data_IF_476289113950
#
_entry.id   IF_476289113950
#
_cell.length_a   1.000
_cell.length_b   1.000
_cell.length_c   1.000
_cell.angle_alpha   90.00
_cell.angle_beta   90.00
_cell.angle_gamma   90.00
#
_symmetry.space_group_name_H-M   'P 1'
#
loop_
_entity.id
_entity.type
_entity.pdbx_description
1 polymer ?
#
# COMPACT_ATOMS: atom_id res chain seq x y z
N UNK A 1 -17.72 -4.87 -17.87
CA UNK A 1 -17.31 -5.61 -16.10
C UNK A 1 -18.66 -4.98 -15.40
N UNK A 2 -19.18 -6.34 -14.62
CA UNK A 2 -20.26 -5.99 -13.95
C UNK A 2 -19.68 -5.26 -12.05
N UNK A 3 -20.15 -4.50 -11.59
CA UNK A 3 -19.58 -3.90 -10.02
C UNK A 3 -18.92 -5.38 -9.80
N UNK A 4 -19.41 -6.24 -9.00
CA UNK A 4 -18.79 -7.43 -8.82
C UNK A 4 -17.76 -8.18 -8.73
N UNK A 5 -17.46 -8.09 -10.73
CA UNK A 5 -16.42 -8.49 -11.35
C UNK A 5 -14.92 -7.96 -10.96
N UNK A 6 -15.38 -6.62 -11.12
CA UNK A 6 -14.50 -5.22 -10.85
C UNK A 6 -14.06 -5.58 -9.55
N UNK A 7 -14.72 -5.70 -8.27
CA UNK A 7 -14.51 -5.61 -7.29
C UNK A 7 -13.37 -7.07 -6.71
N UNK A 8 -13.99 -8.47 -7.04
CA UNK A 8 -13.38 -9.42 -7.32
C UNK A 8 -11.51 -9.38 -8.05
N UNK A 9 -11.44 -8.86 -9.22
CA UNK A 9 -10.70 -8.30 -10.30
C UNK A 9 -9.81 -7.56 -9.18
N UNK A 10 -10.05 -6.29 -8.90
CA UNK A 10 -9.42 -5.95 -7.85
C UNK A 10 -8.77 -6.37 -6.67
N UNK A 11 -9.29 -7.21 -5.96
CA UNK A 11 -8.72 -7.85 -4.85
C UNK A 11 -7.37 -9.21 -5.34
N UNK A 12 -7.62 -9.79 -6.57
CA UNK A 12 -7.03 -10.60 -6.93
C UNK A 12 -5.87 -9.67 -7.48
N UNK A 13 -5.61 -8.42 -8.54
CA UNK A 13 -4.46 -7.66 -8.92
C UNK A 13 -3.54 -7.35 -7.22
N UNK A 14 -4.85 -6.87 -5.91
CA UNK A 14 -4.30 -7.10 -4.75
C UNK A 14 -3.02 -8.16 -4.61
N UNK A 15 -3.24 -9.25 -4.70
CA UNK A 15 -2.85 -10.41 -4.08
C UNK A 15 -1.75 -10.51 -4.95
N UNK A 16 -1.85 -10.79 -5.89
CA UNK A 16 -0.72 -10.89 -6.54
C UNK A 16 0.39 -9.95 -6.55
N UNK A 17 0.01 -8.56 -6.90
CA UNK A 17 0.74 -7.37 -7.20
C UNK A 17 1.84 -6.92 -5.85
N UNK A 18 1.23 -7.65 -4.37
CA UNK A 18 1.70 -7.19 -3.47
C UNK A 18 2.23 -8.67 -2.65
N UNK A 19 1.81 -9.34 -3.01
CA UNK A 19 1.95 -10.79 -1.84
C UNK A 19 2.06 -12.03 -2.49
N UNK A 20 0.97 -12.66 -3.60
CA UNK A 20 1.80 -14.25 -3.85
C UNK A 20 1.24 -14.00 -5.51
N UNK A 21 2.55 -12.98 -6.03
CA UNK A 21 2.59 -13.12 -7.58
C UNK A 21 2.67 -14.98 -8.43
N UNK A 22 2.76 -15.21 -7.64
CA UNK A 22 3.14 -17.21 -7.73
C UNK A 22 1.50 -17.43 -7.61
N UNK A 23 0.88 -16.95 -7.08
CA UNK A 23 -0.46 -17.25 -7.65
C UNK A 23 -1.11 -17.51 -9.27
N UNK A 24 -0.58 -16.68 -9.75
CA UNK A 24 -0.87 -16.51 -10.86
C UNK A 24 0.44 -17.09 -12.10
N UNK A 25 1.37 -17.81 -11.57
CA UNK A 25 2.53 -18.07 -11.92
C UNK A 25 3.50 -16.84 -12.84
N UNK A 26 3.59 -15.65 -12.33
CA UNK A 26 4.35 -14.39 -12.34
C UNK A 26 5.02 -14.37 -11.12
N UNK A 27 6.09 -13.46 -11.85
CA UNK A 27 7.38 -12.93 -10.75
C UNK A 27 6.95 -11.31 -11.31
N UNK A 28 7.40 -10.83 -9.89
CA UNK A 28 7.65 -9.41 -9.59
C UNK A 28 9.10 -8.69 -9.90
N UNK A 29 9.45 -7.87 -10.95
CA UNK A 29 10.42 -7.14 -11.19
C UNK A 29 10.61 -7.14 -9.67
N UNK A 30 12.53 -6.22 -9.57
CA UNK A 30 12.94 -5.28 -7.79
C UNK A 30 12.09 -4.25 -8.18
N UNK A 31 11.92 -3.58 -9.16
CA UNK A 31 10.86 -2.70 -8.75
C UNK A 31 8.88 -3.10 -8.99
N UNK A 32 8.54 -4.15 -8.66
CA UNK A 32 7.05 -4.71 -8.12
C UNK A 32 6.18 -4.82 -9.93
N UNK A 33 6.73 -4.85 -10.63
CA UNK A 33 6.28 -4.81 -12.45
C UNK A 33 6.10 -5.90 -12.54
N UNK A 34 4.90 -6.00 -13.32
CA UNK A 34 5.18 -6.99 -14.39
C UNK A 34 4.32 -6.64 -15.56
N UNK A 35 4.62 -7.41 -17.07
CA UNK A 35 3.90 -7.44 -18.06
C UNK A 35 2.71 -7.30 -18.16
N UNK A 36 1.83 -6.51 -18.70
CA UNK A 36 0.08 -6.17 -18.72
C UNK A 36 -0.60 -7.66 -19.33
N UNK A 37 0.30 -7.91 -20.56
CA UNK A 37 0.44 -9.01 -21.52
C UNK A 37 0.72 -10.69 -20.63
N UNK A 38 1.38 -10.39 -19.35
CA UNK A 38 1.64 -11.73 -19.15
C UNK A 38 0.08 -11.88 -18.04
N UNK A 39 -0.05 -10.72 -17.43
CA UNK A 39 -0.65 -10.73 -16.61
C UNK A 39 -2.08 -11.11 -17.11
N UNK A 40 -2.78 -10.41 -18.13
CA UNK A 40 -3.66 -10.73 -18.99
C UNK A 40 -4.58 -12.53 -19.43
N UNK A 41 -2.89 -12.93 -19.53
CA UNK A 41 -2.38 -14.18 -20.31
C UNK A 41 -3.02 -15.14 -19.10
N UNK A 42 -2.63 -14.93 -17.88
CA UNK A 42 -2.40 -15.89 -16.65
C UNK A 42 -3.77 -15.68 -15.80
N UNK A 43 -4.64 -14.46 -16.25
CA UNK A 43 -6.20 -14.50 -16.04
C UNK A 43 -6.60 -14.96 -16.73
N UNK A 44 -6.63 -14.92 -17.64
CA UNK A 44 -7.25 -16.11 -19.12
C UNK A 44 -7.62 -17.78 -18.28
N UNK A 45 -6.31 -18.15 -18.06
CA UNK A 45 -5.71 -19.31 -17.87
C UNK A 45 -6.91 -19.56 -16.74
N UNK A 46 -7.24 -18.69 -15.83
CA UNK A 46 -8.18 -18.80 -14.48
C UNK A 46 -9.47 -18.15 -14.78
N UNK A 47 -9.80 -18.49 -15.82
CA UNK A 47 -11.54 -18.37 -16.65
C UNK A 47 -11.99 -16.56 -16.09
N UNK A 48 -10.67 -15.78 -15.66
CA UNK A 48 -10.73 -13.99 -16.07
C UNK A 48 -10.82 -13.31 -17.09
N UNK A 49 -11.19 -13.54 -18.21
CA UNK A 49 -11.24 -13.13 -19.22
C UNK A 49 -11.40 -11.44 -18.85
N UNK A 50 -10.55 -10.44 -18.95
CA UNK A 50 -10.28 -9.38 -18.80
C UNK A 50 -9.04 -8.88 -19.84
N UNK A 51 -9.86 -7.48 -21.16
CA UNK A 51 -9.21 -7.21 -22.14
C UNK A 51 -8.24 -5.39 -21.23
N UNK A 52 -7.41 -5.62 -21.97
CA UNK A 52 -6.54 -4.27 -21.62
C UNK A 52 -7.33 -2.64 -21.25
N UNK A 53 -8.01 -2.50 -22.28
CA UNK A 53 -9.22 -1.50 -21.61
C UNK A 53 -9.45 -1.43 -20.44
N UNK A 54 -10.32 -2.95 -20.40
CA UNK A 54 -10.94 -3.14 -18.54
C UNK A 54 -9.55 -3.16 -17.73
N UNK A 55 -8.49 -3.82 -17.93
CA UNK A 55 -7.64 -3.54 -17.09
C UNK A 55 -7.37 -2.05 -16.25
N UNK A 56 -6.79 -1.09 -17.50
CA UNK A 56 -6.60 0.00 -17.66
C UNK A 56 -7.70 0.98 -16.37
N UNK A 57 -8.88 0.76 -17.05
CA UNK A 57 -10.21 1.23 -16.53
C UNK A 57 -9.65 0.50 -14.67
N UNK A 58 -9.51 -0.99 -14.30
CA UNK A 58 -9.18 -0.93 -13.19
C UNK A 58 -8.21 -0.39 -12.40
N UNK A 59 -7.36 -0.06 -12.71
CA UNK A 59 -6.16 0.81 -12.70
C UNK A 59 -6.53 2.53 -12.28
N UNK A 60 -7.59 2.93 -13.32
CA UNK A 60 -8.09 4.39 -12.83
C UNK A 60 -8.69 4.42 -12.08
N UNK A 61 -9.99 3.41 -12.37
CA UNK A 61 -11.00 3.54 -10.78
C UNK A 61 -10.76 2.87 -9.55
N UNK A 62 -9.51 2.59 -9.71
CA UNK A 62 -8.84 1.44 -8.14
C UNK A 62 -9.18 2.97 -6.99
N UNK A 63 -10.37 2.44 -5.91
CA UNK A 63 -9.84 3.25 -5.01
C UNK A 63 -8.97 3.49 -4.17
N UNK A 64 -8.21 4.78 -4.38
CA UNK A 64 -7.03 5.40 -3.74
C UNK A 64 -5.82 5.05 -4.67
N UNK A 65 -6.51 5.05 -5.76
CA UNK A 65 -4.61 4.86 -6.98
C UNK A 65 -4.15 3.54 -6.73
N UNK A 66 -4.61 2.18 -6.64
CA UNK A 66 -4.00 1.01 -5.50
C UNK A 66 -2.80 0.60 -6.84
N UNK A 67 -2.97 0.84 -8.33
CA UNK A 67 -1.97 0.22 -8.91
C UNK A 67 -1.39 1.80 -9.97
N UNK A 68 -0.41 1.34 -10.34
CA UNK A 68 -0.14 1.92 -11.61
C UNK A 68 0.00 1.17 -12.91
N UNK A 69 0.40 1.98 -14.12
CA UNK A 69 0.81 1.56 -15.18
C UNK A 69 2.07 2.06 -15.60
N UNK A 70 2.88 1.14 -16.58
CA UNK A 70 4.49 1.87 -16.83
C UNK A 70 3.90 3.59 -17.62
N UNK A 71 4.92 4.41 -18.18
CA UNK A 71 4.30 5.24 -18.97
C UNK A 71 4.19 4.34 -20.64
N UNK A 72 4.57 3.83 -21.05
CA UNK A 72 4.20 2.76 -21.85
C UNK A 72 2.92 2.02 -21.91
N UNK A 73 2.21 1.84 -21.26
CA UNK A 73 1.09 0.84 -20.82
C UNK A 73 1.80 -0.34 -20.69
N UNK A 74 2.82 -1.10 -20.94
CA UNK A 74 2.84 -2.75 -20.92
C UNK A 74 3.22 -3.03 -19.69
N UNK A 75 3.49 -2.27 -18.59
CA UNK A 75 3.10 -3.14 -17.03
C UNK A 75 2.86 -2.47 -16.55
N UNK A 76 2.92 -3.45 -15.18
CA UNK A 76 1.65 -3.02 -13.85
C UNK A 76 2.52 -3.27 -12.75
N UNK A 77 1.95 -2.19 -12.09
CA UNK A 77 2.90 -2.86 -10.46
C UNK A 77 1.47 -1.70 -9.40
N UNK A 78 1.70 -2.51 -8.09
CA UNK A 78 1.24 -1.68 -7.02
C UNK A 78 1.65 -0.77 -6.43
N UNK A 79 1.23 0.78 -6.22
CA UNK A 79 1.73 1.62 -5.73
C UNK A 79 2.22 1.13 -4.47
N UNK A 80 1.99 0.37 -3.24
CA UNK A 80 2.13 0.12 -2.10
C UNK A 80 1.58 -0.89 -1.60
N UNK A 81 2.20 -1.15 -0.48
CA UNK A 81 1.60 -2.38 0.51
C UNK A 81 2.25 -3.67 0.23
N UNK A 82 3.37 -3.90 -0.70
CA UNK A 82 4.11 -4.78 -0.37
C UNK A 82 4.93 -5.52 0.56
N UNK A 83 4.65 -7.07 0.68
CA UNK A 83 5.06 -8.54 1.52
C UNK A 83 6.13 -8.70 0.77
N UNK A 84 6.13 -9.24 -0.33
CA UNK A 84 7.77 -9.50 -1.04
C UNK A 84 8.96 -9.06 -1.31
N UNK A 85 9.85 -9.02 -1.67
CA UNK A 85 11.45 -7.83 -1.38
C UNK A 85 10.77 -7.57 -3.07
N UNK A 86 10.57 -5.65 -3.03
CA UNK A 86 10.59 -5.25 -3.57
C UNK A 86 11.35 -3.99 -3.80
N UNK A 87 12.10 -3.22 -4.45
CA UNK A 87 12.58 -2.08 -4.14
C UNK A 87 12.28 -1.23 -4.49
N UNK A 88 11.08 -0.42 -4.52
CA UNK A 88 10.04 0.51 -4.67
C UNK A 88 11.13 1.86 -4.18
N UNK A 89 12.23 2.38 -5.97
CA UNK A 89 12.57 3.26 -5.73
C UNK A 89 12.13 4.97 -5.27
N UNK A 90 11.15 4.46 -3.99
CA UNK A 90 10.73 5.77 -3.34
C UNK A 90 11.89 6.68 -3.27
N UNK A 91 11.37 8.08 -3.70
CA UNK A 91 11.76 9.08 -3.50
C UNK A 91 11.62 9.30 -1.71
N UNK A 92 12.85 10.03 -1.39
CA UNK A 92 12.34 10.34 -0.11
C UNK A 92 12.18 11.69 -0.10
N UNK A 93 11.02 12.26 0.93
CA UNK A 93 10.08 13.62 1.10
C UNK A 93 10.43 13.73 1.96
N UNK A 94 10.41 15.12 2.62
CA UNK A 94 10.07 15.75 3.67
C UNK A 94 8.65 15.56 4.36
N UNK A 95 8.37 14.94 5.10
CA UNK A 95 7.56 14.78 5.64
C UNK A 95 6.42 16.37 6.20
N UNK A 96 4.78 16.58 6.23
CA UNK A 96 4.45 17.29 6.98
C UNK A 96 4.61 17.50 8.69
N UNK A 97 4.39 18.62 9.45
CA UNK A 97 4.60 18.25 10.70
C UNK A 97 3.73 16.81 11.79
N UNK A 98 2.51 16.67 10.88
CA UNK A 98 1.70 15.43 11.81
C UNK A 98 1.46 14.63 10.18
N UNK A 99 2.01 12.94 10.41
CA UNK A 99 0.50 12.32 10.07
C UNK A 99 -0.05 11.01 10.92
N UNK A 100 -0.86 10.46 10.22
CA UNK A 100 -1.63 9.64 11.16
C UNK A 100 -1.76 7.99 11.17
N UNK A 101 -1.91 7.03 11.97
CA UNK A 101 -1.66 5.70 11.59
C UNK A 101 -3.01 5.17 12.04
N UNK A 102 -4.12 4.25 11.42
CA UNK A 102 -5.01 3.80 11.76
C UNK A 102 -4.79 2.51 12.57
N UNK A 103 -5.25 2.40 13.90
CA UNK A 103 -4.91 0.86 14.39
C UNK A 103 -6.05 0.56 15.25
N UNK A 104 -5.96 -0.57 15.88
CA UNK A 104 -7.25 -1.03 17.02
C UNK A 104 -6.85 -1.51 17.90
N UNK A 105 -7.68 -1.37 19.41
CA UNK A 105 -7.29 -0.97 20.74
C UNK A 105 -6.12 -2.41 21.21
N UNK A 106 -6.27 -3.71 20.54
CA UNK A 106 -5.42 -4.72 20.93
C UNK A 106 -4.16 -4.66 20.74
N UNK A 107 -4.35 -3.86 19.98
CA UNK A 107 -2.50 -3.87 19.51
C UNK A 107 -1.96 -2.16 20.21
N UNK A 108 -2.84 -1.81 20.86
CA UNK A 108 -2.03 -0.08 21.69
C UNK A 108 -0.90 -0.77 23.04
N UNK A 109 -0.95 -1.65 23.37
CA UNK A 109 -0.18 -2.00 24.54
C UNK A 109 1.11 -2.09 24.02
N UNK A 110 1.12 -2.93 22.45
CA UNK A 110 2.49 -3.47 21.74
C UNK A 110 2.95 -1.80 21.36
N UNK A 111 2.39 -1.03 20.74
CA UNK A 111 2.45 0.07 19.73
C UNK A 111 2.75 0.69 20.99
N UNK A 112 2.48 1.11 21.81
CA UNK A 112 3.20 1.61 22.78
C UNK A 112 4.73 1.46 23.64
N UNK A 113 5.13 0.40 23.50
CA UNK A 113 6.25 -0.30 24.08
C UNK A 113 7.24 -0.77 22.77
N UNK A 114 6.77 -0.52 22.05
CA UNK A 114 7.44 -0.64 20.35
C UNK A 114 7.76 0.01 19.37
N UNK A 115 6.46 1.31 19.45
CA UNK A 115 6.40 1.70 18.54
C UNK A 115 5.65 1.30 17.49
N UNK A 116 5.11 1.93 16.25
CA UNK A 116 4.97 1.09 15.07
C UNK A 116 5.86 0.30 14.53
N UNK A 117 6.06 -0.89 13.84
CA UNK A 117 6.50 -1.33 13.06
C UNK A 117 5.85 -2.05 11.97
N UNK A 118 6.62 -2.30 10.92
CA UNK A 118 6.08 -2.64 9.51
C UNK A 118 5.72 -4.11 9.33
N UNK A 119 5.74 -5.06 10.14
CA UNK A 119 5.27 -6.68 10.62
C UNK A 119 5.46 -6.79 9.37
N UNK A 120 4.46 -7.69 8.60
CA UNK A 120 4.54 -8.22 7.29
C UNK A 120 5.22 -7.29 5.90
N UNK A 121 5.22 -5.81 5.80
CA UNK A 121 5.27 -5.00 4.95
C UNK A 121 6.60 -4.62 5.00
N UNK A 122 7.05 -4.02 4.22
CA UNK A 122 8.07 -3.04 4.14
C UNK A 122 8.12 -1.74 4.64
N UNK A 123 7.02 -1.45 5.15
CA UNK A 123 7.06 0.03 5.72
C UNK A 123 5.88 -0.10 6.55
N UNK A 124 5.94 0.71 7.75
CA UNK A 124 4.97 1.47 8.38
C UNK A 124 4.30 2.30 7.38
N UNK A 125 2.96 2.38 7.23
CA UNK A 125 2.01 2.94 6.29
C UNK A 125 1.63 4.42 7.39
N UNK A 126 1.44 5.53 6.88
CA UNK A 126 0.68 6.37 7.16
C UNK A 126 -0.05 7.42 6.45
N UNK A 127 -1.71 7.95 7.14
CA UNK A 127 -2.38 8.60 6.22
C UNK A 127 -1.68 10.18 6.74
N UNK A 128 -2.06 10.75 5.35
CA UNK A 128 -1.71 12.75 5.27
C UNK A 128 -2.59 13.14 6.62
N UNK A 129 -4.56 12.00 6.45
CA UNK A 129 -5.27 12.61 7.21
C UNK A 129 -5.66 11.98 8.15
N UNK A 130 -6.68 12.36 8.73
CA UNK A 130 -7.29 11.38 9.99
C UNK A 130 -8.21 11.20 9.99
N UNK A 131 -9.22 11.41 8.32
CA UNK A 131 -10.10 10.35 7.79
C UNK A 131 -9.85 9.25 7.50
N UNK A 132 -8.69 9.47 6.51
CA UNK A 132 -8.13 8.22 5.85
C UNK A 132 -7.72 7.45 6.90
N UNK A 133 -6.84 7.64 8.06
CA UNK A 133 -6.57 6.46 9.09
C UNK A 133 -7.59 5.73 9.46
N UNK A 134 -8.62 6.79 10.06
CA UNK A 134 -10.20 5.93 10.82
C UNK A 134 -10.58 4.81 9.55
N UNK A 135 -10.67 4.92 8.11
CA UNK A 135 -11.44 4.48 7.15
C UNK A 135 -10.50 2.95 6.78
N UNK A 136 -9.23 3.39 6.98
CA UNK A 136 -7.99 2.12 7.22
C UNK A 136 -7.97 1.34 8.86
N UNK A 137 -8.61 2.13 9.41
CA UNK A 137 -8.84 1.46 11.04
C UNK A 137 -9.73 0.47 10.99
N UNK A 138 -11.11 1.19 10.65
CA UNK A 138 -12.47 0.65 10.94
C UNK A 138 -12.73 -0.85 9.91
N UNK A 139 -11.33 -1.10 8.97
CA UNK A 139 -11.67 -2.51 8.50
C UNK A 139 -10.95 -3.49 9.65
N UNK A 140 -10.61 -3.26 10.71
CA UNK A 140 -9.85 -4.43 11.70
C UNK A 140 -10.55 -4.46 12.90
N UNK A 141 -11.66 -3.23 13.05
CA UNK A 141 -12.47 -3.27 14.25
C UNK A 141 -12.57 -1.69 15.12
N UNK A 142 -13.01 -1.91 15.87
CA UNK A 142 -12.95 -0.27 16.73
C UNK A 142 -11.66 0.52 16.62
N UNK A 143 -11.72 1.91 15.44
CA UNK A 143 -10.68 2.39 15.40
C UNK A 143 -10.22 3.53 16.31
N UNK A 144 -8.70 3.30 16.51
CA UNK A 144 -7.91 4.27 17.20
C UNK A 144 -7.24 5.06 16.50
N UNK A 145 -6.93 6.78 16.51
CA UNK A 145 -6.27 7.00 15.66
C UNK A 145 -4.90 7.43 16.60
N UNK A 146 -3.31 6.81 15.78
CA UNK A 146 -2.34 7.84 16.44
C UNK A 146 -1.81 8.68 15.52
N UNK A 147 -1.27 9.75 16.61
CA UNK A 147 -0.56 10.83 15.48
C UNK A 147 1.09 10.62 15.32
N UNK A 148 1.60 11.09 14.54
CA UNK A 148 3.23 10.68 14.12
C UNK A 148 3.34 11.96 14.11
N UNK A 149 4.74 12.23 15.31
CA UNK A 149 5.02 13.78 15.00
C UNK A 149 6.18 13.62 13.82
N UNK A 150 5.56 13.49 12.77
CA UNK A 150 6.52 13.24 11.45
C UNK A 150 7.91 14.08 11.06
N UNK A 151 7.98 15.51 11.34
CA UNK A 151 8.57 16.75 11.26
C UNK A 151 9.97 16.45 12.15
N UNK A 152 8.93 16.45 13.63
CA UNK A 152 10.40 16.34 14.65
C UNK A 152 11.28 14.65 14.43
N UNK A 153 10.69 13.60 13.99
CA UNK A 153 10.91 12.44 13.31
C UNK A 153 12.12 12.44 12.24
N UNK A 154 11.43 13.21 11.41
CA UNK A 154 12.37 13.79 9.96
C UNK A 154 14.18 14.73 10.11
N UNK A 155 13.90 15.65 11.13
CA UNK A 155 14.60 16.14 12.41
C UNK A 155 15.56 15.35 12.89
N UNK A 156 15.31 14.25 13.41
CA UNK A 156 16.21 13.10 14.17
C UNK A 156 16.73 12.20 13.49
N UNK A 157 16.54 12.23 11.52
CA UNK A 157 17.35 11.59 10.92
C UNK A 157 16.40 10.51 9.80
N UNK A 158 15.39 10.35 10.73
CA UNK A 158 14.63 8.76 10.14
C UNK A 158 14.42 9.31 8.09
N UNK A 159 13.94 8.47 7.92
CA UNK A 159 13.84 8.64 6.11
C UNK A 159 12.24 8.76 6.34
N UNK A 160 11.57 9.61 5.39
CA UNK A 160 10.36 9.41 4.91
C UNK A 160 10.05 9.52 3.32
N UNK A 161 9.41 8.34 3.32
CA UNK A 161 8.83 8.54 1.33
C UNK A 161 7.53 8.45 1.09
N UNK A 162 7.44 8.93 -0.12
CA UNK A 162 5.87 8.71 -0.25
C UNK A 162 5.40 8.38 -1.73
N UNK A 163 4.48 7.51 -1.46
CA UNK A 163 4.09 6.77 -2.81
C UNK A 163 3.65 7.24 -3.90
N UNK A 164 3.50 6.69 -5.19
CA UNK A 164 2.94 7.60 -6.30
C UNK A 164 1.62 8.38 -5.81
N UNK A 165 0.80 7.21 -4.97
CA UNK A 165 -0.65 7.65 -4.49
C UNK A 165 -0.65 8.15 -3.80
N UNK A 166 0.37 9.03 -2.85
CA UNK A 166 0.49 9.87 -1.68
C UNK A 166 -0.02 8.93 -0.03
N UNK A 167 0.55 7.68 -0.43
CA UNK A 167 0.52 7.41 1.14
C UNK A 167 2.36 7.52 1.47
N UNK A 168 2.22 7.83 2.78
CA UNK A 168 3.52 7.89 3.50
C UNK A 168 4.27 6.47 4.32
N UNK A 169 5.60 6.78 4.25
CA UNK A 169 6.09 5.36 4.03
C UNK A 169 7.18 5.71 5.06
N UNK A 170 7.65 4.74 5.92
CA UNK A 170 8.52 5.02 7.08
C UNK A 170 9.05 3.47 7.69
N UNK A 171 10.19 3.11 7.94
CA UNK A 171 10.58 1.69 8.13
C UNK A 171 9.77 1.18 9.67
N UNK A 172 10.19 2.55 10.92
CA UNK A 172 9.55 2.30 11.90
C UNK A 172 9.17 3.60 12.74
N UNK A 173 8.17 3.76 13.45
CA UNK A 173 7.90 5.06 14.55
C UNK A 173 7.82 4.42 15.67
N UNK A 174 9.02 4.83 16.19
CA UNK A 174 9.21 5.00 17.74
C UNK A 174 8.51 5.49 18.84
N UNK A 175 8.12 4.86 19.87
CA UNK A 175 7.28 5.43 20.60
C UNK A 175 7.22 7.01 21.19
N UNK A 176 7.96 7.38 21.22
CA UNK A 176 8.49 9.21 21.33
C UNK A 176 7.63 10.10 20.57
N UNK A 177 7.34 9.50 19.43
CA UNK A 177 6.96 10.34 18.16
C UNK A 177 5.74 9.90 17.79
N UNK A 178 4.74 9.00 19.14
CA UNK A 178 3.06 8.69 18.66
C UNK A 178 2.29 9.46 20.00
N UNK A 179 1.66 10.02 19.64
CA UNK A 179 0.97 11.05 20.44
C UNK A 179 -0.72 10.09 20.62
N UNK A 180 -1.24 9.77 21.42
CA UNK A 180 -2.54 9.19 21.73
C UNK A 180 -3.57 10.55 21.41
N UNK A 181 -4.56 10.66 20.14
CA UNK A 181 -5.70 11.29 20.15
C UNK A 181 -6.72 11.49 20.88
#
# INVERSE_FOLDING_TARGET
MNAKEEVRISKLLSLVLRHRPETLDLQLDESGWISCDALLKALAKRGNVVNFEQLRQLVENSDKQRFALSADGKRIRANQGHSVSVELELPQESPPDRLYHGTVERFLESIHKRGLIRGRRHHVHLSQDRSTARQVAMRRGSPVILVVLAKEMAAEGYAFYRSPNGVWLVDEVPPKFLQSS
#
